data_IF_218944735361
#
_entry.id   IF_218944735361
#
_cell.length_a   1.000
_cell.length_b   1.000
_cell.length_c   1.000
_cell.angle_alpha   90.00
_cell.angle_beta   90.00
_cell.angle_gamma   90.00
#
_symmetry.space_group_name_H-M   'P 1'
#
loop_
_entity.id
_entity.type
_entity.pdbx_description
1 polymer ?
#
# COMPACT_ATOMS: atom_id res chain seq x y z
N UNK A 1 2.07 -23.08 6.65
CA UNK A 1 2.59 -21.71 6.04
C UNK A 1 3.33 -21.53 5.10
N UNK A 2 3.74 -22.55 3.95
CA UNK A 2 4.67 -22.12 3.15
C UNK A 2 4.42 -21.10 2.03
N UNK A 3 2.97 -20.65 2.16
CA UNK A 3 2.18 -19.87 0.90
C UNK A 3 2.78 -18.85 0.74
N UNK A 4 2.15 -18.26 1.98
CA UNK A 4 2.84 -16.97 2.09
C UNK A 4 4.20 -16.07 2.30
N UNK A 5 5.18 -17.33 2.77
CA UNK A 5 6.50 -16.45 2.37
C UNK A 5 7.03 -16.56 0.98
N UNK A 6 6.53 -17.38 0.11
CA UNK A 6 7.18 -16.97 -1.29
C UNK A 6 6.33 -15.90 -1.78
N UNK A 7 5.32 -15.72 -1.37
CA UNK A 7 4.65 -14.70 -2.45
C UNK A 7 5.28 -13.08 -1.10
N UNK A 8 5.41 -13.32 -0.50
CA UNK A 8 6.13 -11.92 0.64
C UNK A 8 7.55 -11.71 -0.38
N UNK A 9 8.52 -12.56 -0.97
CA UNK A 9 9.43 -12.62 -1.68
C UNK A 9 9.88 -12.05 -2.80
N UNK A 10 8.98 -11.96 -3.70
CA UNK A 10 8.29 -11.62 -4.57
C UNK A 10 8.10 -9.98 -4.93
N UNK A 11 7.12 -10.00 -3.56
CA UNK A 11 6.25 -8.22 -3.67
C UNK A 11 8.17 -7.43 -3.32
N UNK A 12 9.08 -7.90 -2.59
CA UNK A 12 10.21 -7.15 -2.03
C UNK A 12 11.36 -7.18 -3.15
N UNK A 13 11.04 -7.66 -4.28
CA UNK A 13 11.87 -7.76 -5.41
C UNK A 13 11.51 -6.45 -6.31
N UNK A 14 9.91 -6.07 -5.91
CA UNK A 14 9.01 -5.01 -6.41
C UNK A 14 9.60 -3.59 -6.02
N UNK A 15 10.35 -3.68 -4.89
CA UNK A 15 10.71 -2.32 -4.24
C UNK A 15 11.64 -1.08 -5.26
N UNK A 16 10.84 -0.34 -5.24
CA UNK A 16 11.59 0.79 -6.24
C UNK A 16 12.05 1.87 -5.44
N UNK A 17 13.31 2.64 -5.99
CA UNK A 17 13.80 3.84 -5.56
C UNK A 17 13.26 5.12 -6.32
N UNK A 18 12.22 6.03 -5.03
CA UNK A 18 11.69 7.34 -5.25
C UNK A 18 12.29 8.25 -4.49
N UNK A 19 13.01 9.35 -5.27
CA UNK A 19 13.72 10.04 -4.60
C UNK A 19 14.84 9.99 -3.26
N UNK A 20 14.98 8.54 -2.89
CA UNK A 20 15.89 8.64 -1.95
C UNK A 20 15.28 7.71 -0.88
N UNK A 21 13.51 7.33 -1.41
CA UNK A 21 13.14 6.45 -0.70
C UNK A 21 12.21 5.39 -1.37
N UNK A 22 12.47 4.30 -0.55
CA UNK A 22 12.02 3.22 -1.12
C UNK A 22 10.08 2.93 -1.00
N UNK A 23 9.78 2.79 -2.29
CA UNK A 23 8.48 2.43 -2.18
C UNK A 23 8.22 1.14 -2.53
N UNK A 24 7.61 0.27 -2.06
CA UNK A 24 6.77 -1.15 -2.31
C UNK A 24 5.12 -0.81 -2.54
N UNK A 25 5.06 -1.07 -3.47
CA UNK A 25 3.61 -1.12 -4.54
C UNK A 25 3.16 -1.93 -5.17
N UNK A 26 2.03 -3.18 -4.53
CA UNK A 26 1.44 -3.93 -5.27
C UNK A 26 -0.12 -3.90 -4.99
N UNK A 27 -0.73 -5.09 -5.96
CA UNK A 27 -2.02 -5.34 -5.85
C UNK A 27 -1.36 -6.81 -4.89
N UNK A 28 -2.15 -7.56 -3.94
CA UNK A 28 -2.07 -8.21 -3.14
C UNK A 28 -3.40 -8.89 -2.77
N UNK A 29 -3.21 -10.78 -2.48
CA UNK A 29 -4.36 -11.17 -1.98
C UNK A 29 -4.48 -11.05 -0.53
N UNK A 30 -5.80 -10.70 -0.11
CA UNK A 30 -6.01 -10.52 1.54
C UNK A 30 -7.56 -10.81 1.50
N UNK A 31 -8.08 -11.14 2.44
CA UNK A 31 -9.61 -11.47 2.76
C UNK A 31 -9.96 -10.48 3.17
N UNK A 32 -9.44 -9.32 3.89
CA UNK A 32 -9.81 -8.18 4.71
C UNK A 32 -9.22 -7.10 4.87
N UNK A 33 -9.38 -6.12 5.14
CA UNK A 33 -8.83 -4.89 5.33
C UNK A 33 -7.88 -5.11 6.53
N UNK A 34 -8.00 -5.65 7.89
CA UNK A 34 -6.87 -6.54 8.66
C UNK A 34 -5.83 -7.25 8.26
N UNK A 35 -6.03 -8.25 7.50
CA UNK A 35 -4.90 -9.27 6.78
C UNK A 35 -4.32 -7.95 5.80
N UNK A 36 -4.80 -7.68 5.15
CA UNK A 36 -3.77 -6.68 4.11
C UNK A 36 -2.73 -5.47 4.68
N UNK A 37 -3.76 -5.11 6.26
CA UNK A 37 -2.58 -4.24 7.06
C UNK A 37 -1.42 -5.24 7.81
N UNK A 38 -1.81 -6.44 7.90
CA UNK A 38 -0.83 -7.37 8.37
C UNK A 38 0.13 -7.77 7.52
N UNK A 39 -0.34 -7.70 6.24
CA UNK A 39 0.58 -7.65 4.96
C UNK A 39 1.68 -6.84 4.96
N UNK A 40 1.18 -5.55 5.05
CA UNK A 40 1.46 -4.42 4.57
C UNK A 40 2.65 -4.47 5.75
N UNK A 41 2.54 -4.38 6.49
CA UNK A 41 3.13 -3.92 7.96
C UNK A 41 4.58 -5.13 8.28
N UNK A 42 4.28 -7.03 7.55
CA UNK A 42 5.19 -7.32 7.59
C UNK A 42 6.51 -6.90 6.33
N UNK A 43 5.88 -6.57 5.09
CA UNK A 43 6.70 -6.10 3.98
C UNK A 43 7.81 -4.61 4.51
N UNK A 44 6.82 -3.80 5.57
CA UNK A 44 7.67 -2.12 6.10
C UNK A 44 8.77 -2.77 6.45
N UNK A 45 8.48 -3.68 7.60
CA UNK A 45 9.43 -4.40 8.89
C UNK A 45 10.98 -5.08 8.02
N UNK A 46 10.49 -5.66 6.50
CA UNK A 46 11.04 -6.51 5.88
C UNK A 46 11.82 -5.00 4.93
N UNK A 47 11.68 -3.71 4.22
CA UNK A 47 12.44 -3.27 3.90
C UNK A 47 13.17 -2.11 4.51
N UNK A 48 12.33 -2.17 6.04
CA UNK A 48 13.47 -1.46 6.85
C UNK A 48 13.02 0.41 7.24
N UNK A 49 13.19 0.85 6.20
CA UNK A 49 12.55 2.04 5.83
C UNK A 49 12.55 2.55 4.71
N UNK A 50 11.27 3.05 4.27
CA UNK A 50 10.20 3.48 3.14
C UNK A 50 8.74 3.58 3.41
N UNK A 51 7.60 3.83 2.07
CA UNK A 51 6.66 3.42 2.10
C UNK A 51 6.07 2.23 1.47
N UNK A 52 4.97 1.52 2.10
CA UNK A 52 4.34 0.63 1.58
C UNK A 52 3.01 0.75 1.01
N UNK A 53 2.68 0.19 -0.13
CA UNK A 53 1.02 0.71 -0.77
C UNK A 53 0.99 -0.74 -0.92
N UNK A 54 0.14 -1.36 -0.43
CA UNK A 54 -1.15 -2.26 -1.11
C UNK A 54 -2.51 -2.03 -1.41
N UNK A 55 -3.15 -2.66 -2.26
CA UNK A 55 -4.26 -2.88 -2.72
C UNK A 55 -5.12 -4.14 -2.98
N UNK A 56 -5.98 -4.60 -2.74
CA UNK A 56 -6.65 -6.24 -2.55
C UNK A 56 -8.17 -6.05 -2.90
N UNK A 57 -8.37 -6.76 -3.67
CA UNK A 57 -10.00 -7.02 -4.02
C UNK A 57 -10.63 -8.00 -3.31
N UNK A 58 -11.61 -7.51 -2.49
CA UNK A 58 -12.68 -7.81 -1.36
C UNK A 58 -13.67 -8.24 -1.74
N UNK A 59 -14.37 -9.11 -2.08
CA UNK A 59 -15.67 -9.60 -2.94
C UNK A 59 -15.80 -8.18 -3.76
N UNK A 60 -15.54 -7.70 -4.94
CA UNK A 60 -15.63 -7.42 -5.53
C UNK A 60 -15.77 -5.41 -5.13
N UNK A 61 -15.14 -5.53 -4.29
CA UNK A 61 -14.73 -3.57 -3.89
C UNK A 61 -13.08 -3.81 -3.46
N UNK A 62 -12.42 -2.53 -3.83
CA UNK A 62 -11.46 -2.66 -3.83
C UNK A 62 -10.92 -1.99 -2.06
N UNK A 63 -9.53 -2.51 -1.45
CA UNK A 63 -8.93 -1.84 -0.23
C UNK A 63 -8.41 -1.44 -0.69
N UNK A 64 -7.01 -0.79 0.15
CA UNK A 64 -5.95 -0.05 -0.12
C UNK A 64 -5.36 -0.10 1.26
N UNK A 65 -4.10 0.25 1.49
CA UNK A 65 -3.73 0.22 2.85
C UNK A 65 -2.20 0.79 2.91
N UNK A 66 -1.85 1.96 3.06
CA UNK A 66 -0.61 2.87 3.24
C UNK A 66 0.35 2.51 4.20
N UNK A 67 1.46 1.92 4.33
CA UNK A 67 2.05 2.48 5.63
C UNK A 67 3.21 3.41 5.48
N UNK A 68 3.82 3.82 6.21
CA UNK A 68 4.87 5.15 6.53
C UNK A 68 5.77 4.75 7.40
N UNK A 69 7.44 4.31 7.11
CA UNK A 69 8.06 3.99 8.46
C UNK A 69 8.27 5.74 9.09
N UNK A 70 8.36 5.18 10.49
CA UNK A 70 8.26 6.73 11.50
C UNK A 70 9.59 7.40 10.76
N UNK A 71 10.52 7.28 10.84
CA UNK A 71 11.58 8.03 9.85
C UNK A 71 10.89 9.14 8.31
N UNK A 72 9.94 8.73 8.02
CA UNK A 72 9.58 9.29 7.02
C UNK A 72 8.41 9.87 7.42
N UNK A 73 8.06 9.86 8.28
CA UNK A 73 7.05 10.21 9.06
C UNK A 73 6.55 11.77 8.81
N UNK A 74 7.45 12.48 9.02
CA UNK A 74 7.64 14.04 9.03
C UNK A 74 7.69 14.61 7.13
N UNK A 75 7.98 13.99 6.58
CA UNK A 75 8.39 13.92 4.83
C UNK A 75 6.69 13.56 4.41
N UNK A 76 6.31 12.71 4.50
CA UNK A 76 5.26 11.97 3.76
C UNK A 76 4.46 11.22 5.25
N UNK A 77 2.96 11.70 4.60
CA UNK A 77 2.11 10.65 5.76
C UNK A 77 0.99 10.22 4.60
N UNK A 78 1.07 9.15 5.15
CA UNK A 78 -0.04 7.70 4.45
C UNK A 78 -1.45 8.34 4.17
N UNK A 79 -2.06 9.17 4.99
CA UNK A 79 -3.04 9.93 4.68
C UNK A 79 -3.09 10.76 2.97
N UNK A 80 -2.10 11.21 2.88
CA UNK A 80 -1.67 12.27 2.51
C UNK A 80 -1.66 11.55 0.38
N UNK A 81 -0.87 10.50 0.94
CA UNK A 81 -0.57 9.17 -0.35
C UNK A 81 -2.02 8.80 -0.55
N UNK A 82 -2.68 7.99 0.34
CA UNK A 82 -4.05 6.95 0.06
C UNK A 82 -4.88 7.98 -0.62
N UNK A 83 -5.43 9.43 -0.19
CA UNK A 83 -6.19 9.99 -0.40
C UNK A 83 -6.75 10.27 -2.43
N UNK A 84 -5.20 10.43 -2.80
CA UNK A 84 -5.68 10.40 -4.46
C UNK A 84 -5.51 8.88 -5.07
N UNK A 85 -4.97 7.82 -4.62
CA UNK A 85 -4.79 6.22 -4.79
C UNK A 85 -7.02 6.00 -4.56
N UNK A 86 -7.47 6.35 -3.39
CA UNK A 86 -8.81 6.22 -3.19
C UNK A 86 -9.34 6.51 -4.09
N UNK A 87 -9.25 8.02 -5.08
CA UNK A 87 -10.16 8.59 -6.10
C UNK A 87 -9.90 7.10 -7.22
N UNK A 88 -8.85 6.93 -7.52
CA UNK A 88 -8.85 6.42 -8.54
C UNK A 88 -9.47 4.72 -8.73
N UNK A 89 -10.00 4.20 -7.38
CA UNK A 89 -10.88 3.25 -7.38
C UNK A 89 -12.51 3.84 -6.74
N UNK A 90 -12.45 4.85 -7.10
CA UNK A 90 -14.08 5.76 -6.98
C UNK A 90 -14.38 5.66 -5.56
N UNK A 91 -13.47 5.56 -4.26
CA UNK A 91 -13.35 5.60 -3.07
C UNK A 91 -12.87 6.85 -2.47
N UNK A 92 -12.59 6.39 -1.30
CA UNK A 92 -12.13 7.41 0.17
C UNK A 92 -11.58 6.68 0.93
N UNK A 93 -11.12 7.30 1.77
CA UNK A 93 -9.97 6.77 3.01
C UNK A 93 -9.07 7.91 3.65
N UNK A 94 -8.66 7.09 4.91
CA UNK A 94 -7.68 8.29 5.79
C UNK A 94 -7.25 7.27 6.94
N UNK A 95 -6.39 8.03 7.45
CA UNK A 95 -5.67 7.55 8.73
C UNK A 95 -4.56 8.44 9.33
N UNK A 96 -4.03 8.04 10.18
CA UNK A 96 -2.58 8.42 10.73
C UNK A 96 -1.67 8.81 9.60
N UNK A 97 -0.48 9.72 10.46
CA UNK A 97 0.37 10.16 9.57
C UNK A 97 1.51 8.48 8.86
N UNK A 98 1.50 7.74 10.15
CA UNK A 98 2.11 6.69 9.92
C UNK A 98 1.56 5.19 8.89
N UNK A 99 0.38 5.25 8.89
CA UNK A 99 -0.67 4.27 8.35
C UNK A 99 -2.02 4.77 7.85
N UNK A 100 -2.68 4.55 6.81
CA UNK A 100 -3.52 4.82 6.31
C UNK A 100 -4.68 3.54 5.21
N UNK A 101 -5.81 3.92 5.72
CA UNK A 101 -6.71 2.48 4.72
C UNK A 101 -7.60 3.49 4.03
N UNK A 102 -7.93 2.68 2.72
CA UNK A 102 -9.16 3.58 2.29
C UNK A 102 -10.04 2.26 1.23
N UNK A 103 -10.65 2.00 1.07
CA UNK A 103 -11.34 1.57 -0.35
C UNK A 103 -12.74 2.41 -1.19
N UNK A 104 -12.90 1.68 -2.23
CA UNK A 104 -14.01 1.62 -3.29
C UNK A 104 -14.46 0.67 -3.93
N UNK A 105 -15.57 0.84 -4.54
CA UNK A 105 -16.10 0.09 -5.25
C UNK A 105 -15.55 -0.71 -6.52
N UNK A 106 -14.60 -0.14 -6.74
CA UNK A 106 -14.10 -0.66 -8.56
C UNK A 106 -12.59 -1.08 -8.22
N UNK A 107 -12.42 -2.29 -7.89
CA UNK A 107 -11.41 -3.15 -7.90
C UNK A 107 -10.86 -3.63 -9.26
N UNK A 108 -11.06 -3.41 -10.23
CA UNK A 108 -10.36 -3.29 -11.62
C UNK A 108 -9.46 -2.23 -11.88
N UNK A 109 -9.52 -1.28 -10.86
CA UNK A 109 -8.84 0.22 -10.64
C UNK A 109 -7.72 0.02 -10.03
N UNK A 110 -7.21 -1.12 -9.13
CA UNK A 110 -6.33 -1.21 -8.60
C UNK A 110 -4.96 -0.94 -9.54
N UNK A 111 -4.88 -2.44 -9.95
CA UNK A 111 -3.30 -1.54 -11.06
C UNK A 111 -3.40 -0.34 -11.26
N UNK A 112 -4.34 0.93 -11.44
CA UNK A 112 -4.20 1.94 -11.75
C UNK A 112 -3.59 2.57 -10.37
N UNK A 113 -4.10 2.03 -9.74
CA UNK A 113 -3.83 3.08 -8.22
C UNK A 113 -2.58 2.79 -7.53
N UNK A 114 -2.70 1.33 -7.77
CA UNK A 114 -0.78 0.73 -7.73
C UNK A 114 0.55 1.49 -8.23
N UNK A 115 0.15 1.61 -9.21
CA UNK A 115 0.96 2.79 -10.73
C UNK A 115 1.64 3.92 -10.38
N UNK A 116 -0.18 4.40 -9.92
CA UNK A 116 -0.12 6.31 -9.54
C UNK A 116 0.73 6.15 -8.20
N UNK A 117 1.23 4.96 -7.15
CA UNK A 117 1.82 5.20 -6.17
C UNK A 117 2.95 6.06 -5.80
N UNK A 118 3.92 5.59 -7.13
CA UNK A 118 5.38 6.16 -6.84
C UNK A 118 5.06 8.07 -7.07
N UNK A 119 4.10 8.35 -8.29
CA UNK A 119 3.57 9.99 -8.69
C UNK A 119 3.54 10.58 -6.78
N UNK A 120 2.80 9.76 -5.99
CA UNK A 120 2.82 10.75 -4.73
C UNK A 120 3.65 10.68 -3.52
N UNK A 121 5.11 10.31 -3.97
CA UNK A 121 6.17 10.22 -3.29
C UNK A 121 7.34 11.98 -3.57
N UNK A 122 6.82 11.52 -5.22
CA UNK A 122 7.49 13.22 -5.82
C UNK A 122 6.90 14.35 -5.26
#
# INVERSE_FOLDING_TARGET
EKMTESANKDLIDAVQDVGGVKLLAAVAQASDADALRAQAAKLRDKIGSGVVVLGADVGGKAILCVLVTKDLTDRYKAGKIIGPLAKIVGGGGGGKPDMAQAGGPNPAKLPEAIDAAAGQLA
#
